data_IF_799412484057
#
_entry.id   IF_799412484057
#
_cell.length_a   1.000
_cell.length_b   1.000
_cell.length_c   1.000
_cell.angle_alpha   90.00
_cell.angle_beta   90.00
_cell.angle_gamma   90.00
#
_symmetry.space_group_name_H-M   'P 1'
#
loop_
_entity.id
_entity.type
_entity.pdbx_description
1 polymer ?
#
# COMPACT_ATOMS: atom_id res chain seq x y z
N UNK A 1 9.74 5.26 -9.97
CA UNK A 1 8.53 6.17 -8.96
C UNK A 1 9.14 5.89 -7.68
N UNK A 2 9.49 4.81 -7.14
CA UNK A 2 9.76 4.30 -6.32
C UNK A 2 10.25 5.12 -5.44
N UNK A 3 11.73 5.86 -5.88
CA UNK A 3 12.59 6.70 -5.43
C UNK A 3 11.71 8.09 -4.45
N UNK A 4 10.79 8.18 -5.25
CA UNK A 4 10.35 9.38 -5.06
C UNK A 4 9.33 9.50 -3.74
N UNK A 5 8.58 7.83 -3.77
CA UNK A 5 8.10 7.09 -2.59
C UNK A 5 8.71 7.20 -1.17
N UNK A 6 10.22 6.91 -1.37
CA UNK A 6 10.94 6.40 -0.20
C UNK A 6 11.11 7.93 -0.02
N UNK A 7 12.05 8.51 -0.91
CA UNK A 7 12.07 10.34 -0.60
C UNK A 7 10.78 10.73 0.43
N UNK A 8 9.82 10.82 0.02
CA UNK A 8 8.65 11.17 0.75
C UNK A 8 8.26 10.91 2.21
N UNK A 9 8.92 9.23 2.08
CA UNK A 9 8.92 8.26 3.56
C UNK A 9 9.55 9.31 4.35
N UNK A 10 10.71 9.72 3.86
CA UNK A 10 12.14 10.23 4.61
C UNK A 10 11.76 11.22 5.10
N UNK A 11 11.05 11.91 4.00
CA UNK A 11 10.49 13.40 4.74
C UNK A 11 9.56 12.68 5.83
N UNK A 12 8.37 12.56 5.40
CA UNK A 12 7.62 12.09 7.13
C UNK A 12 8.32 11.66 8.06
N UNK A 13 9.26 11.13 8.23
CA UNK A 13 10.24 10.37 9.05
C UNK A 13 10.77 11.56 9.96
N UNK A 14 11.06 12.00 9.38
CA UNK A 14 11.68 13.72 10.15
C UNK A 14 10.69 14.96 10.21
N UNK A 15 9.12 14.53 10.41
CA UNK A 15 8.34 14.89 11.12
C UNK A 15 8.05 14.50 12.23
N UNK A 16 7.68 15.48 13.13
CA UNK A 16 6.96 15.64 14.82
C UNK A 16 6.41 13.80 14.25
N UNK A 17 6.23 13.35 15.85
CA UNK A 17 5.43 12.63 15.93
C UNK A 17 3.97 12.54 15.38
N UNK A 18 2.91 11.92 14.96
CA UNK A 18 1.64 11.34 14.72
C UNK A 18 1.27 10.29 14.73
N UNK A 19 0.41 10.73 15.70
CA UNK A 19 -0.67 9.65 16.28
C UNK A 19 -1.49 9.29 15.01
N UNK A 20 -1.80 10.02 14.03
CA UNK A 20 -2.99 9.28 12.60
C UNK A 20 -1.96 8.68 11.99
N UNK A 21 -3.17 8.81 10.82
CA UNK A 21 -2.12 7.86 9.61
C UNK A 21 -1.95 8.96 8.38
N UNK A 22 -1.27 8.88 8.04
CA UNK A 22 -0.76 9.57 6.40
C UNK A 22 -1.05 8.77 5.27
N UNK A 23 -1.86 9.88 4.45
CA UNK A 23 -2.03 9.29 3.04
C UNK A 23 -1.38 9.93 1.69
N UNK A 24 -0.52 8.78 1.08
CA UNK A 24 0.45 9.43 0.01
C UNK A 24 -0.71 9.37 -1.31
N UNK A 25 -0.79 10.05 -2.12
CA UNK A 25 -1.16 10.30 -3.62
C UNK A 25 -0.49 10.30 -4.17
N UNK A 26 -0.43 9.45 -5.39
CA UNK A 26 0.50 9.50 -6.65
C UNK A 26 -0.13 9.83 -8.06
N UNK A 27 0.38 10.49 -8.79
CA UNK A 27 -0.34 10.59 -10.15
C UNK A 27 0.46 9.69 -10.96
N UNK A 28 0.56 8.29 -11.85
CA UNK A 28 1.48 8.37 -12.36
C UNK A 28 1.08 7.22 -13.86
N UNK A 29 1.45 6.80 -14.73
CA UNK A 29 1.29 6.15 -15.83
C UNK A 29 1.51 5.03 -15.37
N UNK A 30 2.33 4.65 -14.62
CA UNK A 30 2.78 3.06 -14.15
C UNK A 30 4.02 2.85 -15.10
N UNK A 31 4.13 2.87 -15.87
CA UNK A 31 5.49 3.27 -17.06
C UNK A 31 6.62 3.10 -16.24
N UNK A 32 7.69 2.41 -16.67
CA UNK A 32 9.23 3.05 -16.24
C UNK A 32 9.88 1.38 -15.13
N UNK A 33 10.95 1.74 -15.28
CA UNK A 33 11.74 0.79 -14.07
C UNK A 33 12.24 1.34 -12.82
N UNK A 34 12.64 1.06 -11.43
CA UNK A 34 13.02 1.39 -10.80
C UNK A 34 14.93 0.91 -10.39
N UNK A 35 15.67 1.59 -10.39
CA UNK A 35 16.96 1.11 -9.98
C UNK A 35 17.47 1.05 -8.59
N UNK A 36 17.38 0.04 -7.78
CA UNK A 36 17.39 -0.20 -6.67
C UNK A 36 17.00 -0.08 -5.78
N UNK A 37 15.58 0.55 -6.59
CA UNK A 37 14.45 0.65 -5.16
C UNK A 37 12.94 -0.27 -5.49
N UNK A 38 13.50 -1.50 -4.99
CA UNK A 38 12.39 -2.42 -5.15
C UNK A 38 11.27 -2.30 -4.18
N UNK A 39 9.93 -2.48 -4.88
CA UNK A 39 8.49 -2.71 -4.19
C UNK A 39 8.33 -2.69 -2.76
N UNK A 40 9.56 -3.84 -1.97
CA UNK A 40 8.92 -4.34 -0.96
C UNK A 40 9.93 -3.28 -0.04
N UNK A 41 11.15 -2.33 -0.63
CA UNK A 41 11.75 -1.18 0.30
C UNK A 41 10.46 -0.37 0.45
N UNK A 42 9.42 -0.08 -0.45
CA UNK A 42 9.13 1.23 -0.30
C UNK A 42 7.77 0.86 0.59
N UNK A 43 7.36 -0.48 0.35
CA UNK A 43 5.86 -1.26 1.49
C UNK A 43 6.70 -0.90 3.10
N UNK A 44 8.36 -1.47 3.31
CA UNK A 44 8.59 -1.01 4.29
C UNK A 44 8.35 0.02 5.19
N UNK A 45 9.22 1.42 4.07
CA UNK A 45 9.28 2.64 4.09
C UNK A 45 7.89 3.23 4.69
N UNK A 46 6.48 2.98 4.36
CA UNK A 46 5.55 3.10 4.27
C UNK A 46 4.93 2.67 5.21
N UNK A 47 4.94 1.23 5.80
CA UNK A 47 4.93 1.08 6.78
C UNK A 47 5.72 1.77 8.03
N UNK A 48 6.85 2.00 8.25
CA UNK A 48 7.51 2.81 9.35
C UNK A 48 6.78 4.30 9.50
N UNK A 49 6.18 4.86 8.40
CA UNK A 49 5.75 6.03 8.73
C UNK A 49 4.26 6.13 9.05
N UNK A 50 3.17 4.74 9.10
CA UNK A 50 2.01 4.44 9.27
C UNK A 50 1.37 5.40 7.94
N UNK A 51 1.99 4.76 6.28
CA UNK A 51 1.35 5.88 5.49
C UNK A 51 0.30 4.78 4.59
N UNK A 52 -0.31 5.24 3.82
CA UNK A 52 -1.47 4.35 2.82
C UNK A 52 -0.81 4.94 1.30
N UNK A 53 -0.93 4.31 0.25
CA UNK A 53 -0.46 4.71 -1.08
C UNK A 53 -1.94 4.55 -1.78
N UNK A 54 -2.47 5.98 -2.22
CA UNK A 54 -3.48 5.94 -3.21
C UNK A 54 -2.86 6.47 -4.63
N UNK A 55 -3.52 5.82 -5.60
CA UNK A 55 -3.04 6.50 -6.99
C UNK A 55 -3.93 6.74 -8.05
N UNK A 56 -3.97 7.64 -8.46
CA UNK A 56 -4.37 8.57 -9.82
C UNK A 56 -3.85 7.75 -11.04
N UNK A 57 -4.04 6.77 -11.87
CA UNK A 57 -3.44 6.15 -13.13
C UNK A 57 -3.99 6.88 -14.08
N UNK A 58 -2.98 6.76 -15.44
CA UNK A 58 -3.35 7.31 -16.84
C UNK A 58 -4.57 5.79 -17.00
N UNK A 59 -5.84 5.98 -17.98
CA UNK A 59 -6.76 4.85 -18.66
C UNK A 59 -6.09 3.37 -18.85
N UNK A 60 -4.91 3.73 -19.20
CA UNK A 60 -4.06 2.71 -20.45
C UNK A 60 -3.09 2.29 -18.95
N UNK A 61 -3.10 2.61 -18.05
CA UNK A 61 -2.18 2.20 -16.88
C UNK A 61 -2.26 0.43 -16.77
N UNK A 62 -1.65 -0.17 -16.71
CA UNK A 62 -1.77 -1.71 -16.24
C UNK A 62 -0.68 -1.93 -15.52
N UNK A 63 -0.78 -3.52 -14.65
CA UNK A 63 0.39 -3.59 -13.32
C UNK A 63 1.42 -4.47 -14.82
N UNK A 64 2.66 -4.63 -14.15
CA UNK A 64 3.65 -5.12 -14.63
C UNK A 64 3.06 -6.66 -15.30
N UNK A 65 3.21 -7.00 -16.23
CA UNK A 65 3.19 -8.31 -17.35
C UNK A 65 4.58 -9.28 -16.64
N UNK A 66 4.24 -10.57 -16.13
CA UNK A 66 5.32 -11.51 -15.40
C UNK A 66 6.03 -11.53 -16.77
N UNK A 67 7.53 -11.87 -16.24
CA UNK A 67 8.73 -11.98 -16.97
C UNK A 67 8.34 -13.18 -18.25
N UNK A 68 8.53 -12.69 -19.39
CA UNK A 68 8.59 -14.34 -20.39
C UNK A 68 9.47 -15.37 -19.63
N UNK A 69 8.96 -16.50 -20.22
CA UNK A 69 9.81 -17.89 -19.73
C UNK A 69 10.88 -17.65 -20.55
N UNK A 70 11.85 -17.88 -19.10
CA UNK A 70 13.25 -17.76 -20.56
C UNK A 70 14.33 -16.25 -19.70
N UNK A 71 13.14 -15.15 -19.78
CA UNK A 71 14.23 -14.15 -19.19
C UNK A 71 14.35 -13.72 -17.71
N UNK A 72 15.48 -13.75 -17.71
CA UNK A 72 15.47 -13.46 -16.12
C UNK A 72 15.97 -11.56 -16.03
N UNK A 73 14.76 -10.99 -15.71
CA UNK A 73 15.18 -9.67 -15.39
C UNK A 73 16.48 -9.35 -14.27
N UNK A 74 16.97 -8.76 -14.66
CA UNK A 74 18.17 -7.83 -13.68
C UNK A 74 17.90 -7.81 -12.43
N UNK A 75 18.07 -8.41 -10.95
CA UNK A 75 17.63 -8.22 -9.75
C UNK A 75 18.00 -6.11 -9.14
N UNK A 76 18.46 -5.63 -10.09
CA UNK A 76 18.91 -4.18 -9.88
C UNK A 76 17.34 -3.24 -10.42
N UNK A 77 17.02 -3.93 -10.65
CA UNK A 77 15.55 -2.97 -11.68
C UNK A 77 14.61 -4.07 -11.42
N UNK A 78 13.09 -2.91 -10.84
CA UNK A 78 11.92 -3.93 -11.20
C UNK A 78 11.07 -2.78 -12.05
N UNK A 79 9.76 -3.56 -12.48
CA UNK A 79 9.43 -2.34 -12.86
C UNK A 79 8.40 -1.80 -11.61
N UNK A 80 7.52 -0.68 -12.24
CA UNK A 80 6.72 0.16 -11.60
C UNK A 80 5.69 -0.92 -11.03
N UNK A 81 4.98 -0.83 -10.10
CA UNK A 81 3.83 -1.21 -9.87
C UNK A 81 3.27 -0.50 -8.57
N UNK A 82 2.39 0.45 -9.20
CA UNK A 82 1.81 1.30 -8.33
C UNK A 82 -0.20 0.65 -7.86
N UNK A 83 -0.39 -0.54 -8.54
CA UNK A 83 -0.94 -1.34 -8.08
C UNK A 83 -0.86 -2.06 -6.98
N UNK A 84 0.38 -2.88 -6.93
CA UNK A 84 0.89 -3.99 -5.97
C UNK A 84 0.82 -2.56 -4.72
N UNK A 85 1.30 -1.76 -4.97
CA UNK A 85 1.62 -0.68 -3.27
C UNK A 85 0.50 -0.35 -3.01
N UNK A 86 -0.52 -0.24 -3.70
CA UNK A 86 -1.79 0.56 -3.23
C UNK A 86 -2.69 -0.55 -2.59
N UNK A 87 -2.51 -1.68 -3.31
CA UNK A 87 -3.24 -2.89 -2.16
C UNK A 87 -2.74 -3.24 -1.24
N UNK A 88 -0.97 -3.69 -0.90
CA UNK A 88 -0.30 -4.03 0.14
C UNK A 88 -0.57 -2.95 1.10
N UNK A 89 -0.78 -1.58 0.88
CA UNK A 89 -0.25 -0.62 1.89
C UNK A 89 -2.29 -0.47 1.95
N UNK A 90 -3.05 -1.16 1.21
CA UNK A 90 -4.52 -0.94 1.73
C UNK A 90 -5.09 0.18 0.97
N UNK A 91 -4.63 0.77 0.66
CA UNK A 91 -5.13 2.26 -0.57
C UNK A 91 -5.94 1.83 -1.76
N UNK A 92 -5.67 2.71 -2.67
CA UNK A 92 -7.04 2.78 -3.68
C UNK A 92 -6.08 3.62 -5.04
N UNK A 93 -6.71 2.85 -6.27
CA UNK A 93 -6.18 3.30 -7.49
C UNK A 93 -7.83 3.81 -8.33
N UNK A 94 -7.19 5.00 -8.87
CA UNK A 94 -8.50 5.48 -9.45
C UNK A 94 -7.96 5.80 -11.30
N UNK A 95 -8.69 5.55 -11.91
CA UNK A 95 -8.27 6.21 -13.50
C UNK A 95 -8.37 7.62 -13.51
N UNK A 96 -7.23 8.22 -14.15
CA UNK A 96 -7.92 9.55 -14.40
C UNK A 96 -8.78 9.97 -15.50
N UNK A 97 -9.64 9.12 -16.59
CA UNK A 97 -10.54 8.85 -16.84
C UNK A 97 -12.11 9.14 -16.32
N UNK A 98 -11.96 9.44 -14.93
CA UNK A 98 -13.11 9.59 -13.90
C UNK A 98 -12.74 10.26 -13.18
N UNK A 99 -12.83 11.44 -13.01
CA UNK A 99 -12.15 12.47 -12.18
C UNK A 99 -13.30 12.66 -11.22
N UNK A 100 -14.63 12.59 -11.15
CA UNK A 100 -15.51 12.65 -10.37
C UNK A 100 -15.54 11.08 -9.33
N UNK A 101 -14.49 10.50 -9.01
CA UNK A 101 -14.04 9.70 -8.23
C UNK A 101 -12.69 10.21 -7.17
N UNK A 102 -12.34 10.95 -7.51
CA UNK A 102 -11.64 11.94 -6.65
C UNK A 102 -12.38 12.07 -5.27
N UNK A 103 -12.99 12.78 -5.24
CA UNK A 103 -13.82 13.18 -4.31
C UNK A 103 -14.24 12.00 -3.26
N UNK A 104 -14.39 10.81 -3.57
CA UNK A 104 -14.52 9.72 -2.78
C UNK A 104 -13.08 9.34 -2.54
N UNK A 105 -12.00 9.19 -3.46
CA UNK A 105 -10.82 8.77 -2.64
C UNK A 105 -10.43 9.77 -1.46
N UNK A 106 -10.67 11.14 -1.60
CA UNK A 106 -10.23 12.17 -0.48
C UNK A 106 -11.18 11.73 0.43
N UNK A 107 -12.50 11.83 0.04
CA UNK A 107 -13.71 11.07 1.21
C UNK A 107 -12.73 9.75 1.78
N UNK A 108 -12.57 8.85 1.70
CA UNK A 108 -12.27 7.47 2.39
C UNK A 108 -10.99 7.48 2.69
N UNK A 109 -10.10 8.48 2.84
CA UNK A 109 -8.31 8.80 3.30
C UNK A 109 -9.49 9.73 4.40
N UNK A 110 -10.44 10.02 4.75
CA UNK A 110 -10.89 10.88 5.78
C UNK A 110 -11.19 10.04 6.94
N UNK A 111 -12.41 8.89 6.35
CA UNK A 111 -13.55 8.17 6.93
C UNK A 111 -12.50 6.91 7.71
N UNK A 112 -11.06 6.52 7.51
CA UNK A 112 -10.63 5.51 7.84
C UNK A 112 -11.02 5.27 8.83
N UNK A 113 -11.62 3.91 9.25
CA UNK A 113 -11.72 3.42 10.38
C UNK A 113 -10.30 2.50 11.20
N UNK A 114 -10.08 2.59 12.56
CA UNK A 114 -9.14 2.28 12.91
C UNK A 114 -9.60 0.58 13.60
N UNK A 115 -8.73 -0.90 13.27
CA UNK A 115 -9.28 -1.55 13.99
C UNK A 115 -8.06 -2.18 14.89
N UNK A 116 -8.50 -1.62 16.29
CA UNK A 116 -7.24 -3.09 17.03
C UNK A 116 -7.67 -4.31 17.20
N UNK A 117 -6.42 -5.41 17.58
CA UNK A 117 -6.45 -6.51 17.82
C UNK A 117 -5.49 -6.67 18.53
N UNK A 118 -5.76 -8.22 19.23
CA UNK A 118 -4.08 -8.38 20.24
C UNK A 118 -3.49 -9.00 18.85
N UNK A 119 -1.83 -8.71 18.80
CA UNK A 119 -1.20 -9.24 17.71
C UNK A 119 -0.90 -10.47 18.67
N UNK A 120 -0.68 -11.94 17.48
CA UNK A 120 0.54 -12.79 18.22
C UNK A 120 1.44 -13.18 18.18
N UNK A 121 1.82 -13.61 19.15
CA UNK A 121 3.19 -13.98 19.68
C UNK A 121 4.16 -14.29 18.24
N UNK A 122 5.18 -13.51 18.09
CA UNK A 122 6.02 -13.52 17.13
C UNK A 122 7.30 -13.22 17.17
N UNK A 123 7.97 -13.69 16.27
CA UNK A 123 9.67 -12.90 16.46
C UNK A 123 9.82 -11.41 15.53
N UNK A 124 10.88 -10.34 16.62
CA UNK A 124 11.03 -8.90 16.24
C UNK A 124 11.02 -9.77 14.50
N UNK A 125 10.52 -8.59 13.65
CA UNK A 125 10.25 -8.41 12.21
C UNK A 125 10.08 -9.45 11.26
N UNK A 126 9.34 -10.86 12.16
CA UNK A 126 8.81 -11.38 11.56
C UNK A 126 7.48 -10.94 10.13
N UNK A 127 7.11 -11.32 9.54
CA UNK A 127 5.87 -10.50 8.44
C UNK A 127 4.41 -11.88 8.65
N UNK A 128 3.64 -10.84 9.44
CA UNK A 128 2.45 -11.44 9.50
C UNK A 128 1.46 -10.87 8.65
N UNK A 129 0.74 -11.92 8.20
CA UNK A 129 -0.33 -11.21 7.56
C UNK A 129 -1.93 -11.27 7.96
N UNK A 130 -2.37 -10.24 7.47
CA UNK A 130 -3.24 -9.04 8.13
C UNK A 130 -4.84 -9.80 6.84
N UNK A 131 -6.14 -10.01 7.29
CA UNK A 131 -7.13 -10.44 6.90
C UNK A 131 -7.98 -9.79 7.24
N UNK A 132 -8.87 -8.72 6.47
CA UNK A 132 -9.89 -8.02 6.80
C UNK A 132 -11.18 -8.46 5.72
N UNK A 133 -12.39 -8.89 6.75
CA UNK A 133 -13.34 -9.34 6.01
C UNK A 133 -14.92 -8.59 6.41
N UNK A 134 -16.18 -8.81 5.64
CA UNK A 134 -17.45 -8.36 6.52
C UNK A 134 -17.44 -9.86 7.08
N UNK A 135 -18.49 -10.01 8.13
CA UNK A 135 -19.25 -10.68 8.63
C UNK A 135 -20.33 -11.26 7.56
N UNK A 136 -21.00 -12.40 7.58
CA UNK A 136 -21.68 -13.03 6.66
C UNK A 136 -22.72 -12.62 6.31
N UNK A 137 -23.97 -11.92 7.52
CA UNK A 137 -24.55 -11.27 6.93
C UNK A 137 -24.29 -9.66 7.25
N UNK A 138 -23.38 -9.01 7.21
CA UNK A 138 -22.84 -7.82 6.60
C UNK A 138 -23.13 -7.78 4.87
N UNK A 139 -22.16 -8.91 4.97
CA UNK A 139 -21.47 -9.40 2.83
C UNK A 139 -23.05 -9.62 2.39
N UNK A 140 -24.28 -10.21 3.52
CA UNK A 140 -25.22 -10.94 2.14
C UNK A 140 -25.97 -9.09 2.09
N UNK A 141 -26.08 -7.95 3.04
CA UNK A 141 -26.73 -7.19 3.51
C UNK A 141 -25.74 -5.69 2.46
N UNK A 142 -24.96 -5.68 2.37
CA UNK A 142 -23.45 -4.74 1.43
C UNK A 142 -23.07 -5.33 0.41
N UNK A 143 -23.90 -6.50 -0.09
CA UNK A 143 -22.91 -6.78 -1.80
C UNK A 143 -21.66 -6.50 -2.62
N UNK A 144 -21.75 -5.24 -2.46
CA UNK A 144 -20.72 -4.21 -3.36
C UNK A 144 -19.81 -3.44 -2.53
N UNK A 145 -19.77 -3.51 -1.05
CA UNK A 145 -19.32 -3.21 -0.19
C UNK A 145 -17.71 -3.64 -0.74
N UNK A 146 -16.47 -2.47 -0.39
CA UNK A 146 -14.87 -3.42 -0.95
C UNK A 146 -14.29 -3.10 0.52
N UNK A 147 -13.52 -3.91 1.24
CA UNK A 147 -12.79 -3.90 2.27
C UNK A 147 -11.21 -3.31 1.52
N UNK A 148 -10.83 -2.53 1.91
CA UNK A 148 -9.66 -2.28 2.05
C UNK A 148 -8.55 -2.25 3.11
N UNK A 149 -7.71 -3.00 3.26
CA UNK A 149 -6.77 -3.45 4.86
C UNK A 149 -5.55 -3.63 4.49
N UNK A 150 -4.30 -2.87 5.05
CA UNK A 150 -3.30 -3.41 4.56
C UNK A 150 -3.16 -4.97 4.87
N UNK A 151 -2.23 -5.56 3.77
CA UNK A 151 -1.62 -6.90 3.98
C UNK A 151 -1.40 -7.76 4.74
N UNK A 152 -0.82 -6.64 5.65
CA UNK A 152 0.40 -7.55 6.93
C UNK A 152 0.82 -6.57 7.74
N UNK A 153 1.64 -6.92 8.54
CA UNK A 153 2.76 -5.96 9.67
C UNK A 153 3.78 -7.16 9.96
N UNK A 154 4.86 -5.90 10.36
CA UNK A 154 6.29 -6.71 10.40
C UNK A 154 6.39 -6.78 11.89
N UNK A 155 6.30 -7.78 12.89
CA UNK A 155 5.66 -7.64 14.23
C UNK A 155 6.89 -7.39 15.08
N UNK A 156 6.67 -6.43 16.30
CA UNK A 156 7.51 -5.65 16.79
C UNK A 156 8.49 -6.83 17.95
N UNK A 157 8.28 -8.26 18.01
CA UNK A 157 9.07 -8.87 18.70
C UNK A 157 8.51 -8.99 20.02
N UNK A 158 8.59 -10.13 20.65
CA UNK A 158 8.38 -10.64 22.00
C UNK A 158 9.39 -10.08 22.22
N UNK A 159 9.52 -8.84 23.30
CA UNK A 159 11.08 -8.62 23.70
C UNK A 159 10.47 -9.51 25.41
N UNK A 160 11.40 -10.93 25.47
CA UNK A 160 11.40 -11.35 26.86
C UNK A 160 11.50 -10.53 28.15
N UNK A 161 10.49 -10.40 28.94
CA UNK A 161 10.20 -9.61 30.24
C UNK A 161 10.41 -11.10 30.59
#
# INVERSE_FOLDING_TARGET
>A
MNEALLAACEYLKGLPPFAGRRALVVLTDNGGLNELAPDEAVLRAMEEVNAVLNAIVTKDAKPPAPPRPGVTMNPDYTFNDVFLLARESGGDVLRADKPERLREMLERIRLRYGLGYRAPEAAAGEWRTLEVELAEGARRKYRRAEVRARAGYRAAGVNGR
#
